data_IF_131051849297
#
_entry.id   IF_131051849297
#
_cell.length_a   1.000
_cell.length_b   1.000
_cell.length_c   1.000
_cell.angle_alpha   90.00
_cell.angle_beta   90.00
_cell.angle_gamma   90.00
#
_symmetry.space_group_name_H-M   'P 1'
#
loop_
_entity.id
_entity.type
_entity.pdbx_description
1 polymer ?
#
# COMPACT_ATOMS: atom_id res chain seq x y z
N UNK A 1 -34.21 -3.83 19.44
CA UNK A 1 -33.20 -4.17 18.13
C UNK A 1 -32.15 -4.84 19.02
N UNK A 2 -31.49 -6.09 18.90
CA UNK A 2 -30.62 -6.64 19.73
C UNK A 2 -29.36 -6.30 18.53
N UNK A 3 -28.24 -5.53 18.99
CA UNK A 3 -27.28 -4.82 18.85
C UNK A 3 -26.43 -6.09 18.83
N UNK A 4 -26.22 -6.75 17.88
CA UNK A 4 -25.11 -7.97 17.99
C UNK A 4 -23.65 -7.48 17.93
N UNK A 5 -22.78 -7.57 18.71
CA UNK A 5 -21.25 -6.96 19.17
C UNK A 5 -20.54 -8.28 18.72
N UNK A 6 -20.60 -7.72 16.90
CA UNK A 6 -19.25 -8.51 16.23
C UNK A 6 -17.92 -8.67 17.11
N UNK A 7 -17.48 -8.85 18.36
CA UNK A 7 -16.38 -8.45 18.87
C UNK A 7 -15.26 -9.78 18.33
N UNK A 8 -14.37 -9.13 17.49
CA UNK A 8 -13.50 -9.88 16.72
C UNK A 8 -12.89 -11.12 17.93
N UNK A 9 -12.53 -12.57 17.56
CA UNK A 9 -11.28 -13.27 19.05
C UNK A 9 -10.35 -12.56 19.25
N UNK A 10 -9.74 -12.15 18.88
CA UNK A 10 -9.12 -11.06 19.49
C UNK A 10 -9.14 -9.58 20.58
N UNK A 11 -10.21 -9.05 19.89
CA UNK A 11 -10.90 -8.15 21.20
C UNK A 11 -11.65 -8.91 22.39
N UNK A 12 -12.39 -10.14 22.07
CA UNK A 12 -12.95 -11.11 23.28
C UNK A 12 -11.71 -11.75 24.52
N UNK A 13 -10.42 -11.93 23.63
CA UNK A 13 -9.30 -12.08 24.14
C UNK A 13 -8.70 -11.07 24.69
N UNK A 14 -8.95 -9.97 24.32
CA UNK A 14 -8.63 -8.43 25.10
C UNK A 14 -9.41 -8.19 26.21
N UNK A 15 -10.76 -8.31 26.18
CA UNK A 15 -11.65 -8.04 27.42
C UNK A 15 -11.61 -8.91 28.48
N UNK A 16 -11.30 -10.19 28.32
CA UNK A 16 -11.20 -11.44 29.05
C UNK A 16 -9.62 -11.21 30.20
N UNK A 17 -8.84 -10.48 29.15
CA UNK A 17 -7.41 -10.39 30.19
C UNK A 17 -7.88 -8.78 30.85
N UNK A 18 -8.52 -8.22 30.53
CA UNK A 18 -8.68 -6.31 31.01
C UNK A 18 -9.79 -6.63 32.10
N UNK A 19 -10.39 -7.70 31.91
CA UNK A 19 -11.51 -7.88 32.91
C UNK A 19 -10.93 -8.80 34.77
N UNK A 20 -9.47 -8.57 34.74
CA UNK A 20 -8.54 -9.20 35.42
C UNK A 20 -7.89 -8.16 36.06
N UNK A 21 -7.68 -6.99 35.72
CA UNK A 21 -7.60 -5.07 36.09
C UNK A 21 -8.15 -4.42 36.55
N UNK A 22 -7.90 -4.92 38.33
CA UNK A 22 -8.83 -3.72 39.12
C UNK A 22 -8.51 -2.38 39.33
N UNK A 23 -7.20 -1.94 38.15
CA UNK A 23 -7.52 -0.44 38.06
C UNK A 23 -8.15 -0.20 36.25
N UNK A 24 -8.84 -1.17 35.67
CA UNK A 24 -9.20 -0.78 34.44
C UNK A 24 -10.08 0.55 34.64
N UNK A 25 -10.71 1.06 35.71
CA UNK A 25 -11.46 1.97 35.87
C UNK A 25 -10.87 3.44 36.05
N UNK A 26 -9.51 3.36 36.74
CA UNK A 26 -8.91 4.63 36.87
C UNK A 26 -7.68 4.79 35.66
N UNK A 27 -7.76 3.88 34.82
CA UNK A 27 -7.05 4.23 32.82
C UNK A 27 -7.51 4.59 31.94
N UNK A 28 -7.21 5.49 31.50
CA UNK A 28 -7.89 6.23 30.17
C UNK A 28 -8.15 4.84 29.07
N UNK A 29 -9.28 5.03 28.22
CA UNK A 29 -9.68 4.48 27.69
C UNK A 29 -9.19 4.10 26.30
N UNK A 30 -7.96 4.71 26.05
CA UNK A 30 -6.71 4.34 25.57
C UNK A 30 -6.12 3.00 25.28
N UNK A 31 -6.74 1.89 25.97
CA UNK A 31 -6.59 0.05 26.65
C UNK A 31 -7.51 -0.06 25.44
N UNK A 32 -8.91 0.93 24.58
CA UNK A 32 -9.66 -0.01 23.67
C UNK A 32 -8.72 0.48 22.10
N UNK A 33 -7.55 0.07 22.06
CA UNK A 33 -7.05 -0.07 20.70
C UNK A 33 -7.43 -1.28 19.92
N UNK A 34 -7.82 -1.43 18.69
CA UNK A 34 -8.72 -2.30 17.72
C UNK A 34 -6.81 -3.42 18.09
N UNK A 35 -7.35 -4.10 17.41
CA UNK A 35 -6.23 -5.71 17.70
C UNK A 35 -5.05 -5.34 16.94
N UNK A 36 -4.07 -5.51 17.73
CA UNK A 36 -2.70 -5.36 16.63
C UNK A 36 -2.90 -5.85 15.23
N UNK A 37 -2.05 -5.59 14.12
CA UNK A 37 -1.55 -6.10 13.04
C UNK A 37 -0.82 -7.30 13.30
N UNK A 38 -1.80 -8.47 13.47
CA UNK A 38 -1.30 -9.75 13.56
C UNK A 38 -1.36 -10.80 12.01
N UNK A 39 -1.19 -12.33 11.76
CA UNK A 39 -1.38 -12.66 10.82
C UNK A 39 -2.69 -12.72 10.45
N UNK A 40 -3.88 -12.57 11.19
CA UNK A 40 -5.18 -13.32 10.71
C UNK A 40 -5.58 -12.09 9.56
N UNK A 41 -4.98 -10.68 9.94
CA UNK A 41 -5.28 -9.72 8.96
C UNK A 41 -4.22 -9.51 7.59
N UNK A 42 -3.17 -10.35 7.84
CA UNK A 42 -2.40 -10.56 6.84
C UNK A 42 -2.91 -11.85 5.70
N UNK A 43 -3.20 -12.83 6.09
CA UNK A 43 -4.21 -14.30 5.67
C UNK A 43 -5.64 -13.39 4.86
N UNK A 44 -6.54 -12.56 5.63
CA UNK A 44 -7.12 -11.70 5.17
C UNK A 44 -6.84 -10.92 3.53
N UNK A 45 -5.95 -10.19 3.80
CA UNK A 45 -5.13 -9.53 2.61
C UNK A 45 -4.72 -10.22 1.78
N UNK A 46 -4.03 -11.73 1.71
CA UNK A 46 -3.62 -12.78 0.84
C UNK A 46 -5.36 -13.28 0.37
N UNK A 47 -6.21 -13.27 0.73
CA UNK A 47 -7.53 -13.95 0.28
C UNK A 47 -7.83 -12.65 -0.95
N UNK A 48 -8.09 -11.67 0.03
CA UNK A 48 -8.60 -10.59 -1.19
C UNK A 48 -7.78 -10.00 -2.31
N UNK A 49 -6.73 -10.27 -1.94
CA UNK A 49 -5.72 -10.45 -3.57
C UNK A 49 -6.34 -11.28 -4.36
N UNK A 50 -7.10 -11.96 -4.61
CA UNK A 50 -6.99 -13.09 -4.95
C UNK A 50 -8.72 -13.35 -5.46
N UNK A 51 -9.49 -12.03 -5.09
CA UNK A 51 -11.20 -11.61 -5.42
C UNK A 51 -11.25 -11.56 -6.87
N UNK A 52 -12.29 -11.50 -7.20
CA UNK A 52 -12.79 -11.49 -8.66
C UNK A 52 -12.67 -10.12 -9.19
N UNK A 53 -13.32 -9.33 -7.68
CA UNK A 53 -13.78 -7.93 -7.72
C UNK A 53 -12.14 -6.93 -8.12
N UNK A 54 -11.80 -6.73 -9.24
CA UNK A 54 -10.92 -5.61 -9.27
C UNK A 54 -10.65 -4.91 -7.81
N UNK A 55 -11.55 -3.92 -7.24
CA UNK A 55 -11.72 -2.97 -6.75
C UNK A 55 -11.57 -3.46 -5.43
N UNK A 56 -11.54 -4.54 -4.95
CA UNK A 56 -11.50 -5.32 -3.63
C UNK A 56 -9.32 -5.72 -3.83
N UNK A 57 -8.93 -5.97 -4.74
CA UNK A 57 -7.95 -5.77 -4.80
C UNK A 57 -6.91 -4.80 -4.93
N UNK A 58 -8.01 -3.84 -5.61
CA UNK A 58 -6.96 -2.40 -5.98
C UNK A 58 -6.73 -2.11 -4.35
N UNK A 59 -8.08 -2.32 -3.35
CA UNK A 59 -8.23 -2.03 -1.96
C UNK A 59 -7.18 -2.26 -0.99
N UNK A 60 -6.68 -3.96 -1.33
CA UNK A 60 -5.69 -4.41 -1.14
C UNK A 60 -4.29 -3.66 -1.49
N UNK A 61 -3.91 -3.69 -2.85
CA UNK A 61 -2.18 -3.09 -3.67
C UNK A 61 -1.93 -1.87 -2.67
N UNK A 62 -2.96 -1.04 -1.85
CA UNK A 62 -3.14 0.83 -1.37
C UNK A 62 -2.81 0.51 0.21
N UNK A 63 -2.54 -1.05 0.66
CA UNK A 63 -2.68 -1.62 1.80
C UNK A 63 -1.48 -1.35 2.52
N UNK A 64 -0.71 -0.64 3.85
CA UNK A 64 0.43 -0.56 4.30
C UNK A 64 0.64 -1.59 4.34
N UNK A 65 0.34 -3.07 4.96
CA UNK A 65 0.64 -4.58 5.40
C UNK A 65 0.94 -5.19 4.73
N UNK A 66 0.82 -5.26 3.19
CA UNK A 66 0.52 -5.94 2.33
C UNK A 66 2.29 -6.93 2.15
N UNK A 67 2.27 -8.19 2.10
CA UNK A 67 3.37 -9.06 2.44
C UNK A 67 3.90 -8.83 0.72
N UNK A 68 5.02 -8.88 0.51
CA UNK A 68 5.83 -8.80 -0.28
C UNK A 68 5.19 -9.50 -1.45
N UNK A 69 5.06 -11.22 -1.21
CA UNK A 69 4.89 -11.99 -1.63
C UNK A 69 3.19 -11.61 -2.53
N UNK A 70 2.57 -11.01 -1.90
CA UNK A 70 1.11 -11.12 -2.53
C UNK A 70 1.14 -8.85 -3.49
N UNK A 71 2.18 -8.66 -2.83
CA UNK A 71 2.64 -7.59 -4.18
C UNK A 71 3.21 -7.63 -5.54
N UNK A 72 3.90 -8.56 -5.30
CA UNK A 72 4.46 -9.01 -6.39
C UNK A 72 3.49 -10.18 -7.20
N UNK A 73 2.35 -10.83 -6.72
CA UNK A 73 1.08 -11.06 -7.30
C UNK A 73 0.05 -10.22 -8.30
N UNK A 74 0.48 -8.69 -7.52
CA UNK A 74 -1.12 -7.67 -7.80
C UNK A 74 -0.19 -6.76 -8.56
N UNK A 75 1.35 -6.80 -8.77
CA UNK A 75 2.14 -6.09 -9.72
C UNK A 75 1.88 -6.61 -11.42
N UNK A 76 1.46 -8.19 -11.16
CA UNK A 76 1.64 -9.17 -12.48
C UNK A 76 -0.48 -9.11 -12.80
N UNK A 77 -1.53 -8.57 -11.86
CA UNK A 77 -2.54 -8.52 -11.73
C UNK A 77 -2.89 -7.98 -13.42
N UNK A 78 -3.74 -8.79 -13.71
CA UNK A 78 -4.81 -8.45 -15.38
C UNK A 78 -4.63 -6.63 -15.56
N UNK A 79 -5.75 -6.89 -14.64
CA UNK A 79 -6.21 -5.50 -13.92
C UNK A 79 -5.40 -3.96 -14.12
N UNK A 80 -5.54 -3.03 -15.29
CA UNK A 80 -4.49 -2.19 -14.96
C UNK A 80 -4.43 -1.22 -13.86
N UNK A 81 -5.77 -1.05 -13.09
CA UNK A 81 -6.20 -0.28 -11.74
C UNK A 81 -5.05 -0.84 -10.43
N UNK A 82 -5.32 -2.51 -10.74
CA UNK A 82 -4.94 -2.67 -9.83
C UNK A 82 -2.96 -2.42 -9.60
N UNK A 83 -2.69 -2.65 -10.82
CA UNK A 83 -1.18 -1.98 -11.28
C UNK A 83 -0.85 -1.02 -10.87
N UNK A 84 -1.75 0.02 -11.30
CA UNK A 84 -1.31 1.56 -10.79
C UNK A 84 -1.70 1.61 -8.82
N UNK A 85 -2.15 1.05 -8.43
CA UNK A 85 -2.43 1.29 -7.13
C UNK A 85 -1.30 0.05 -6.68
N UNK A 86 -0.59 -0.04 -6.91
CA UNK A 86 0.89 -0.90 -6.16
C UNK A 86 1.94 0.04 -6.51
N UNK A 87 1.89 0.86 -7.81
CA UNK A 87 3.07 1.88 -8.97
C UNK A 87 2.75 2.98 -7.75
N UNK A 88 1.23 3.16 -7.07
CA UNK A 88 1.12 4.13 -6.13
C UNK A 88 1.25 4.36 -4.82
N UNK A 89 1.81 2.66 -4.10
CA UNK A 89 1.66 3.01 -2.76
C UNK A 89 3.48 2.77 -2.89
N UNK A 90 3.39 3.85 -1.35
CA UNK A 90 4.85 3.88 -0.40
C UNK A 90 5.41 3.15 -0.30
N UNK A 91 4.76 1.62 0.44
CA UNK A 91 5.54 0.96 0.87
C UNK A 91 6.27 -0.20 -0.18
N UNK A 92 6.09 0.05 -1.95
CA UNK A 92 6.37 -0.87 -2.77
C UNK A 92 7.49 -0.83 -2.78
N UNK A 93 8.08 -2.21 -2.93
CA UNK A 93 9.66 -2.31 -2.45
C UNK A 93 10.48 -1.79 -4.17
N UNK A 94 11.25 -1.75 -3.79
CA UNK A 94 12.12 -0.70 -5.15
C UNK A 94 12.20 -1.73 -6.49
N UNK A 95 12.37 -3.20 -6.03
CA UNK A 95 12.31 -4.07 -7.22
C UNK A 95 11.36 -4.29 -8.53
N UNK A 96 10.21 -4.32 -7.44
CA UNK A 96 8.37 -4.27 -7.73
C UNK A 96 8.31 -3.04 -8.37
N UNK A 97 8.90 -1.89 -8.51
CA UNK A 97 8.55 -0.44 -9.33
C UNK A 97 9.37 -0.52 -10.20
N UNK A 98 10.98 -0.96 -10.05
CA UNK A 98 11.55 -1.59 -11.33
C UNK A 98 10.97 -2.20 -12.69
N UNK A 99 10.10 -3.58 -12.21
CA UNK A 99 9.53 -4.22 -12.65
C UNK A 99 8.49 -3.94 -13.18
N UNK A 100 7.77 -2.20 -12.91
CA UNK A 100 6.42 -1.54 -12.89
C UNK A 100 6.54 -0.70 -14.12
N UNK A 101 8.04 -0.18 -14.09
CA UNK A 101 8.60 0.60 -15.07
C UNK A 101 8.46 0.44 -16.76
N UNK A 102 8.74 -0.81 -16.70
CA UNK A 102 8.67 -1.97 -18.24
C UNK A 102 7.24 -2.00 -18.52
N UNK A 103 5.82 -1.86 -17.47
CA UNK A 103 4.38 -2.41 -17.85
C UNK A 103 4.24 -1.54 -19.48
N UNK A 104 3.33 -2.66 -20.04
CA UNK A 104 2.21 -2.15 -21.20
C UNK A 104 2.10 -1.20 -20.79
N UNK A 105 0.96 -0.20 -19.92
CA UNK A 105 0.67 0.56 -19.77
C UNK A 105 1.47 1.79 -19.87
N UNK A 106 0.99 2.87 -20.25
CA UNK A 106 1.51 4.25 -20.00
C UNK A 106 1.03 4.82 -18.77
N UNK A 107 -0.03 4.47 -18.22
CA UNK A 107 -0.83 5.01 -17.07
C UNK A 107 0.23 4.38 -15.66
N UNK A 108 0.46 3.33 -15.67
CA UNK A 108 1.15 2.10 -14.63
C UNK A 108 2.67 3.03 -14.64
N UNK A 109 3.52 3.37 -15.89
CA UNK A 109 4.75 3.60 -15.30
C UNK A 109 4.95 5.19 -15.00
N UNK A 110 3.69 6.24 -15.69
CA UNK A 110 2.89 7.18 -15.13
C UNK A 110 3.42 7.41 -13.53
N UNK A 111 2.86 6.39 -13.17
CA UNK A 111 2.21 6.66 -11.76
C UNK A 111 3.96 6.33 -10.89
N UNK A 112 4.37 4.96 -11.35
CA UNK A 112 6.03 4.80 -11.18
C UNK A 112 6.62 6.24 -10.95
N UNK A 113 6.54 6.66 -12.30
CA UNK A 113 7.74 7.97 -12.33
C UNK A 113 7.12 9.25 -11.07
N UNK A 114 5.68 9.13 -10.95
CA UNK A 114 5.21 10.03 -9.25
C UNK A 114 5.69 9.59 -8.26
N UNK A 115 5.56 7.72 -8.19
CA UNK A 115 5.91 7.72 -6.53
C UNK A 115 7.40 7.86 -6.06
N UNK A 116 7.21 9.04 -4.82
CA UNK A 116 8.65 9.60 -4.41
C UNK A 116 9.49 8.74 -4.10
N UNK A 117 9.21 7.29 -3.70
CA UNK A 117 10.53 5.95 -2.99
C UNK A 117 11.00 5.24 -4.77
N UNK A 118 10.43 6.13 -5.75
CA UNK A 118 11.05 4.93 -6.58
C UNK A 118 12.49 5.32 -6.95
N UNK A 119 13.71 4.30 -7.17
CA UNK A 119 14.78 4.29 -7.07
C UNK A 119 15.41 5.35 -8.51
N UNK A 120 16.85 5.47 -8.84
CA UNK A 120 17.05 6.17 -9.23
C UNK A 120 17.46 6.04 -10.83
N UNK A 121 17.79 4.51 -11.04
CA UNK A 121 17.80 3.76 -12.19
C UNK A 121 17.09 3.63 -12.60
N UNK A 122 15.39 3.74 -12.09
CA UNK A 122 13.91 3.51 -12.84
C UNK A 122 13.96 5.08 -12.95
N UNK A 123 14.15 6.08 -12.68
CA UNK A 123 13.74 7.47 -13.11
C UNK A 123 14.62 7.55 -14.18
N UNK A 124 15.94 7.11 -14.52
CA UNK A 124 16.71 7.10 -15.96
C UNK A 124 16.26 6.23 -16.76
N UNK A 125 15.73 5.23 -16.42
CA UNK A 125 14.82 4.44 -17.45
C UNK A 125 13.20 5.24 -18.25
N UNK A 126 12.81 5.59 -16.95
CA UNK A 126 11.31 6.53 -17.31
C UNK A 126 12.02 7.67 -18.05
N UNK A 127 13.02 8.36 -18.12
CA UNK A 127 13.63 9.53 -18.72
C UNK A 127 13.65 9.37 -20.22
N UNK A 128 14.00 8.02 -20.66
CA UNK A 128 13.67 7.43 -22.14
C UNK A 128 12.84 6.86 -22.15
N UNK A 129 11.71 6.67 -21.46
CA UNK A 129 10.20 6.33 -21.86
C UNK A 129 9.85 6.70 -23.25
N UNK A 130 9.10 5.91 -23.62
CA UNK A 130 8.40 5.94 -25.15
C UNK A 130 7.48 6.91 -25.35
N UNK A 131 6.55 7.04 -23.95
CA UNK A 131 5.22 7.85 -23.52
C UNK A 131 6.22 9.37 -23.84
N UNK A 132 5.41 10.24 -24.16
CA UNK A 132 6.02 11.80 -23.67
C UNK A 132 5.34 12.29 -22.50
N UNK A 133 4.27 11.82 -22.06
CA UNK A 133 3.50 11.96 -20.61
C UNK A 133 4.06 11.53 -19.46
N UNK A 134 5.04 10.29 -19.73
CA UNK A 134 5.84 9.94 -18.58
C UNK A 134 6.97 10.22 -18.78
N UNK A 135 7.56 11.12 -20.07
CA UNK A 135 9.40 12.00 -19.96
C UNK A 135 8.91 13.03 -18.97
N UNK A 136 7.62 13.59 -19.44
CA UNK A 136 7.23 15.11 -18.77
C UNK A 136 7.87 14.74 -17.23
N UNK A 137 6.68 13.82 -16.50
CA UNK A 137 6.59 13.52 -15.49
C UNK A 137 7.59 13.23 -14.68
N UNK A 138 8.59 12.61 -15.45
CA UNK A 138 10.00 12.40 -14.97
C UNK A 138 10.36 14.05 -14.69
N UNK A 139 10.64 14.54 -15.94
CA UNK A 139 11.47 16.37 -16.02
C UNK A 139 10.57 17.01 -14.79
N UNK A 140 9.45 17.02 -15.06
CA UNK A 140 8.90 17.78 -13.62
C UNK A 140 9.05 17.63 -12.36
N UNK A 141 9.54 16.33 -11.64
CA UNK A 141 9.74 15.35 -10.76
C UNK A 141 11.48 15.74 -10.49
N UNK A 142 12.23 16.22 -11.66
CA UNK A 142 13.59 16.54 -11.31
C UNK A 142 13.52 18.18 -11.35
N UNK A 143 13.13 18.96 -11.47
CA UNK A 143 12.64 20.35 -11.64
C UNK A 143 12.24 20.71 -10.21
N UNK A 144 11.53 19.86 -9.57
CA UNK A 144 10.98 20.29 -8.57
C UNK A 144 12.29 19.39 -7.21
N UNK A 145 13.10 18.64 -7.27
CA UNK A 145 13.81 18.11 -6.63
C UNK A 145 15.32 19.61 -6.72
N UNK A 146 15.65 19.86 -7.94
CA UNK A 146 16.27 21.15 -7.93
C UNK A 146 16.32 22.65 -7.19
N UNK A 147 14.33 22.93 -7.45
CA UNK A 147 14.01 23.98 -6.10
C UNK A 147 13.98 23.92 -4.97
N UNK A 148 13.72 22.46 -4.32
CA UNK A 148 13.95 22.05 -2.85
C UNK A 148 15.95 22.25 -2.87
N UNK A 149 16.04 22.29 -3.62
CA UNK A 149 18.00 22.17 -3.11
C UNK A 149 18.46 23.26 -2.91
N UNK A 150 17.86 24.39 -4.22
CA UNK A 150 18.34 25.82 -4.02
C UNK A 150 17.83 26.67 -3.02
N UNK A 151 16.44 26.08 -2.55
CA UNK A 151 15.61 27.11 -1.02
C UNK A 151 16.62 26.35 0.08
N UNK A 152 16.79 25.73 0.59
CA UNK A 152 17.09 24.75 1.66
C UNK A 152 18.97 25.81 1.90
#
# INVERSE_FOLDING_TARGET
MSCIRFNTPAQRAQLDALKADKKLNETAVAKFLGPEFGESKINRLRSMAKDKNPKIRESVALSYHVPEEVMWALAKDKNEGVRICVARNETTPCDILRHLATDKSEQVRSWVAVNYFVPQDTMELLASDKSESVRKLVAWKADLAEKELVSA
#
